data_IF_455034259021
#
_entry.id   IF_455034259021
#
_cell.length_a   1.000
_cell.length_b   1.000
_cell.length_c   1.000
_cell.angle_alpha   90.00
_cell.angle_beta   90.00
_cell.angle_gamma   90.00
#
_symmetry.space_group_name_H-M   'P 1'
#
loop_
_entity.id
_entity.type
_entity.pdbx_description
1 polymer ?
#
# COMPACT_ATOMS: atom_id res chain seq x y z
N UNK A 1 23.54 -0.07 -12.40
CA UNK A 1 22.32 0.22 -12.22
C UNK A 1 20.91 -0.57 -12.04
N UNK A 2 21.68 -2.11 -12.50
CA UNK A 2 20.33 -3.21 -11.74
C UNK A 2 20.42 -3.49 -10.63
N UNK A 3 22.08 -3.38 -10.04
CA UNK A 3 21.44 -3.43 -8.39
C UNK A 3 20.66 -2.81 -8.05
N UNK A 4 20.77 -1.16 -8.11
CA UNK A 4 20.51 -0.64 -7.06
C UNK A 4 18.93 -0.43 -7.67
N UNK A 5 18.37 -0.36 -8.60
CA UNK A 5 16.78 -0.95 -9.50
C UNK A 5 16.19 -2.07 -8.76
N UNK A 6 17.27 -2.83 -8.43
CA UNK A 6 16.84 -4.50 -7.44
C UNK A 6 16.73 -4.22 -5.89
N UNK A 7 17.48 -3.36 -5.36
CA UNK A 7 17.10 -2.43 -4.47
C UNK A 7 16.03 -2.05 -4.15
N UNK A 8 15.43 -1.12 -4.81
CA UNK A 8 14.30 0.03 -5.18
C UNK A 8 13.11 -1.42 -4.71
N UNK A 9 13.18 -1.93 -5.90
CA UNK A 9 12.22 -2.51 -6.21
C UNK A 9 11.79 -3.26 -4.86
N UNK A 10 12.79 -3.81 -3.43
CA UNK A 10 12.67 -4.94 -2.73
C UNK A 10 12.60 -4.04 -1.57
N UNK A 11 13.01 -3.01 -1.58
CA UNK A 11 11.88 -1.78 -0.55
C UNK A 11 10.95 -0.82 -0.79
N UNK A 12 9.95 -0.93 -1.99
CA UNK A 12 9.01 -1.02 -2.58
C UNK A 12 8.08 0.11 -1.89
N UNK A 13 8.00 -0.85 -0.58
CA UNK A 13 6.83 -0.63 0.42
C UNK A 13 6.72 0.63 1.36
N UNK A 14 7.84 0.68 1.09
CA UNK A 14 8.04 2.29 1.75
C UNK A 14 8.38 3.27 1.02
N UNK A 15 9.57 2.96 -0.20
CA UNK A 15 9.86 4.29 -0.90
C UNK A 15 9.30 4.80 -1.70
N UNK A 16 8.30 4.09 -2.24
CA UNK A 16 7.02 4.83 -3.31
C UNK A 16 5.74 5.24 -2.37
N UNK A 17 5.72 4.88 -1.12
CA UNK A 17 4.45 5.53 -0.48
C UNK A 17 5.21 7.22 0.30
N UNK A 18 6.42 6.99 0.32
CA UNK A 18 7.05 8.14 1.29
C UNK A 18 6.99 9.08 -0.08
N UNK A 19 7.79 8.92 -1.77
CA UNK A 19 7.13 9.51 -2.71
C UNK A 19 6.06 10.21 -2.95
N UNK A 20 5.17 9.90 -2.82
CA UNK A 20 3.69 9.62 -3.22
C UNK A 20 3.44 10.80 -2.18
N UNK A 21 3.62 10.22 -0.75
CA UNK A 21 3.45 11.72 0.42
C UNK A 21 4.12 12.88 -0.10
N UNK A 22 5.21 12.82 -0.30
CA UNK A 22 5.96 14.01 -0.33
C UNK A 22 5.51 14.86 -1.54
N UNK A 23 5.30 14.27 -2.90
CA UNK A 23 4.40 14.62 -4.19
C UNK A 23 3.46 15.39 -3.66
N UNK A 24 2.41 14.93 -2.86
CA UNK A 24 1.47 15.52 -2.65
C UNK A 24 1.25 16.37 -1.34
N UNK A 25 1.98 16.75 -0.85
CA UNK A 25 2.48 17.46 0.18
C UNK A 25 3.50 18.80 -0.96
N UNK A 26 3.94 18.73 -1.44
CA UNK A 26 4.54 19.51 -2.69
C UNK A 26 3.17 20.50 -3.32
N UNK A 27 2.59 19.13 -3.99
CA UNK A 27 1.12 19.74 -4.40
C UNK A 27 0.43 20.69 -3.95
N UNK A 28 0.19 20.27 -2.46
CA UNK A 28 -0.68 21.08 -1.82
C UNK A 28 0.05 22.58 -1.46
N UNK A 29 0.93 22.89 -1.08
CA UNK A 29 2.16 24.08 -1.06
C UNK A 29 1.49 25.20 -2.29
N UNK A 30 1.63 24.33 -3.53
CA UNK A 30 0.97 25.21 -4.51
C UNK A 30 -0.38 26.03 -5.11
N UNK A 31 -1.42 24.49 -4.66
CA UNK A 31 -2.18 24.08 -5.03
C UNK A 31 -3.77 24.15 -4.11
N UNK A 32 -3.09 24.40 -2.44
CA UNK A 32 -3.79 24.64 -1.80
C UNK A 32 -5.10 23.21 -1.44
N UNK A 33 -4.34 22.51 -1.73
CA UNK A 33 -5.31 21.20 -2.02
C UNK A 33 -6.20 20.88 -1.17
N UNK A 34 -5.74 21.19 0.10
CA UNK A 34 -6.08 20.54 1.52
C UNK A 34 -6.28 21.71 2.42
N UNK A 35 -6.94 23.09 1.67
CA UNK A 35 -7.55 24.10 1.96
C UNK A 35 -9.18 23.51 2.24
N UNK A 36 -9.65 23.20 3.26
CA UNK A 36 -11.12 22.93 3.76
C UNK A 36 -11.63 21.69 3.02
N UNK A 37 -10.60 20.31 3.66
CA UNK A 37 -11.98 19.30 2.62
C UNK A 37 -13.20 19.13 3.91
N UNK A 38 -14.01 19.04 3.14
CA UNK A 38 -15.45 18.96 3.48
C UNK A 38 -15.46 17.33 4.13
N UNK A 39 -16.01 17.14 5.55
CA UNK A 39 -16.34 16.57 6.23
C UNK A 39 -16.99 15.27 5.65
N UNK A 40 -17.98 15.41 4.82
CA UNK A 40 -18.46 14.15 3.79
C UNK A 40 -17.26 13.36 3.08
N UNK A 41 -16.40 14.15 2.47
CA UNK A 41 -15.66 13.17 1.78
C UNK A 41 -14.52 12.46 2.94
N UNK A 42 -14.36 13.14 3.84
CA UNK A 42 -13.54 12.51 4.37
C UNK A 42 -14.31 10.97 5.09
N UNK A 43 -15.58 11.39 5.59
CA UNK A 43 -16.31 9.90 5.91
C UNK A 43 -16.51 9.08 4.51
N UNK A 44 -16.54 9.34 2.95
CA UNK A 44 -16.33 8.12 2.57
C UNK A 44 -14.85 7.67 2.27
N UNK A 45 -14.42 9.02 2.63
CA UNK A 45 -12.42 8.46 2.40
C UNK A 45 -12.28 6.97 3.48
N UNK A 46 -12.91 7.10 4.39
CA UNK A 46 -12.73 6.43 5.60
C UNK A 46 -13.44 4.81 5.20
N UNK A 47 -14.29 4.91 4.90
CA UNK A 47 -15.01 3.46 3.84
C UNK A 47 -14.07 3.34 2.80
N UNK A 48 -13.82 3.68 2.07
CA UNK A 48 -13.04 3.41 0.71
C UNK A 48 -11.58 2.98 1.54
N UNK A 49 -10.89 3.24 2.97
CA UNK A 49 -9.99 3.15 3.80
C UNK A 49 -10.37 1.87 4.32
N UNK A 50 -11.25 1.32 5.23
CA UNK A 50 -11.62 -0.20 5.37
C UNK A 50 -11.87 -1.29 4.32
N UNK A 51 -12.60 -0.38 3.11
CA UNK A 51 -12.32 -1.50 2.17
C UNK A 51 -11.09 -1.96 1.70
N UNK A 52 -10.11 -1.21 1.65
CA UNK A 52 -8.61 -1.80 0.88
C UNK A 52 -7.83 -2.46 2.45
N UNK A 53 -8.15 -2.01 3.36
CA UNK A 53 -7.41 -3.11 4.32
C UNK A 53 -8.37 -4.94 4.07
N UNK A 54 -9.78 -4.32 3.99
CA UNK A 54 -10.39 -5.73 4.02
C UNK A 54 -9.93 -6.19 2.40
N UNK A 55 -9.63 -5.54 1.43
CA UNK A 55 -9.18 -6.10 0.22
C UNK A 55 -7.57 -6.63 0.17
N UNK A 56 -6.79 -6.04 1.30
CA UNK A 56 -5.48 -6.61 1.73
C UNK A 56 -5.04 -7.63 2.45
N UNK A 57 -5.78 -7.81 3.19
CA UNK A 57 -6.65 -9.01 4.29
C UNK A 57 -7.01 -10.30 3.02
N UNK A 58 -7.51 -9.69 2.73
CA UNK A 58 -8.19 -11.11 1.56
C UNK A 58 -7.47 -11.89 0.72
N UNK A 59 -6.50 -10.87 0.18
CA UNK A 59 -4.92 -11.24 -0.60
C UNK A 59 -4.09 -11.76 0.46
N UNK A 60 -3.92 -11.52 1.37
CA UNK A 60 -3.31 -12.13 2.65
C UNK A 60 -3.47 -13.87 3.07
N UNK A 61 -4.69 -13.90 2.90
CA UNK A 61 -5.57 -14.97 3.19
C UNK A 61 -5.51 -15.98 2.30
N UNK A 62 -5.40 -15.55 1.23
CA UNK A 62 -5.44 -16.49 -0.73
C UNK A 62 -4.06 -16.75 -0.07
N UNK A 63 -3.39 -15.99 0.24
CA UNK A 63 -1.60 -16.01 -0.44
C UNK A 63 -1.16 -17.40 0.96
N UNK A 64 -1.55 -16.87 1.70
CA UNK A 64 -1.84 -18.04 3.33
C UNK A 64 -2.14 -19.28 3.25
N UNK A 65 -3.47 -19.17 2.02
CA UNK A 65 -4.27 -20.56 2.58
C UNK A 65 -3.68 -21.73 1.06
N UNK A 66 -2.84 -20.96 -0.04
CA UNK A 66 -2.51 -21.72 -1.38
C UNK A 66 -1.50 -23.03 -0.34
N UNK A 67 -1.51 -24.29 -0.86
CA UNK A 67 -1.43 -25.72 0.06
C UNK A 67 0.51 -25.46 -0.59
N UNK A 68 1.50 -25.35 0.81
CA UNK A 68 3.07 -25.63 0.72
C UNK A 68 3.79 -26.76 -0.60
N UNK A 69 3.02 -27.09 -1.55
CA UNK A 69 4.20 -28.03 -1.90
C UNK A 69 5.68 -26.85 -2.65
N UNK A 70 6.69 -27.74 -2.20
CA UNK A 70 7.71 -27.33 -1.95
C UNK A 70 8.47 -26.67 -3.19
N UNK A 71 7.34 -26.55 -4.40
CA UNK A 71 8.50 -26.11 -5.47
C UNK A 71 7.47 -24.63 -6.17
N UNK A 72 6.91 -24.32 -5.32
CA UNK A 72 6.27 -22.87 -5.64
C UNK A 72 6.76 -21.94 -4.77
N UNK A 73 7.19 -22.57 -3.49
CA UNK A 73 7.89 -21.49 -2.35
C UNK A 73 8.83 -21.37 -2.53
N UNK A 74 9.73 -22.15 -2.74
CA UNK A 74 11.19 -22.39 -3.67
C UNK A 74 11.52 -21.62 -4.64
N UNK A 75 10.54 -21.58 -5.34
CA UNK A 75 10.52 -20.69 -6.80
C UNK A 75 10.33 -18.83 -6.36
N UNK A 76 9.48 -18.69 -5.65
CA UNK A 76 8.66 -17.71 -4.85
C UNK A 76 9.57 -17.11 -3.63
N UNK A 77 10.79 -17.88 -2.93
CA UNK A 77 11.45 -17.42 -2.66
C UNK A 77 13.01 -16.85 -2.67
N UNK A 78 13.15 -17.35 -3.92
CA UNK A 78 14.47 -17.69 -4.89
C UNK A 78 14.05 -16.24 -6.23
N UNK A 79 12.83 -15.91 -5.95
CA UNK A 79 12.86 -14.50 -7.00
C UNK A 79 12.59 -13.37 -6.62
N UNK A 80 12.61 -13.19 -4.73
CA UNK A 80 12.41 -12.20 -3.96
C UNK A 80 10.72 -11.11 -4.29
N UNK A 81 9.89 -11.66 -5.36
CA UNK A 81 8.80 -11.04 -5.58
C UNK A 81 7.88 -11.17 -4.00
N UNK A 82 8.12 -12.49 -3.96
CA UNK A 82 7.18 -12.51 -2.71
C UNK A 82 7.36 -11.94 -1.20
N UNK A 83 8.56 -11.83 -1.22
CA UNK A 83 8.98 -11.02 -0.05
C UNK A 83 8.15 -9.05 -0.60
N UNK A 84 8.16 -8.60 -2.16
CA UNK A 84 7.80 -7.45 -2.15
C UNK A 84 6.12 -7.76 -1.92
N UNK A 85 5.86 -8.45 -2.64
CA UNK A 85 4.26 -8.83 -2.47
C UNK A 85 3.44 -8.71 -1.06
N UNK A 86 4.37 -9.24 0.09
CA UNK A 86 3.79 -9.45 1.29
C UNK A 86 4.53 -8.49 2.02
N UNK A 87 5.66 -7.89 1.65
CA UNK A 87 5.62 -6.40 2.45
C UNK A 87 5.02 -4.89 2.05
N UNK A 88 4.45 -5.14 1.08
CA UNK A 88 3.57 -4.38 0.52
C UNK A 88 2.08 -4.34 1.02
N UNK A 89 1.90 -5.55 0.83
CA UNK A 89 0.58 -5.72 2.13
C UNK A 89 0.67 -5.42 3.44
N UNK A 90 1.37 -5.88 4.12
CA UNK A 90 1.52 -5.65 5.32
C UNK A 90 2.00 -4.55 5.99
N UNK A 91 2.80 -3.39 4.94
CA UNK A 91 2.91 -2.06 5.17
C UNK A 91 1.79 -1.31 4.63
N UNK A 92 0.88 -1.76 3.99
CA UNK A 92 -0.18 -1.07 3.49
C UNK A 92 -1.33 -1.26 4.25
N UNK A 93 -1.40 -2.29 5.08
CA UNK A 93 -2.15 -2.64 5.91
C UNK A 93 -1.69 -1.53 7.05
N UNK A 94 -0.35 -1.80 7.88
CA UNK A 94 -0.31 -1.02 9.05
C UNK A 94 -0.11 -0.04 8.45
N UNK A 95 -0.06 1.28 7.55
CA UNK A 95 -0.38 2.46 6.81
C UNK A 95 -1.93 3.22 6.91
N UNK A 96 -2.79 2.17 6.30
CA UNK A 96 -4.22 2.62 6.42
C UNK A 96 -4.86 2.25 7.83
N UNK A 97 -4.76 1.45 8.60
CA UNK A 97 -5.03 1.23 10.48
C UNK A 97 -4.48 2.28 11.03
N UNK A 98 -3.07 2.85 10.44
CA UNK A 98 -2.49 4.00 11.23
C UNK A 98 -3.05 5.07 10.83
N UNK A 99 -4.31 5.53 9.74
CA UNK A 99 -5.06 6.40 9.04
C UNK A 99 -6.34 6.18 9.68
N UNK A 100 -6.97 5.30 9.99
CA UNK A 100 -8.31 5.03 10.86
C UNK A 100 -8.25 5.76 12.37
N UNK A 101 -6.70 5.16 12.66
CA UNK A 101 -6.75 5.66 14.68
C UNK A 101 -6.25 7.29 14.39
N UNK A 102 -5.87 8.00 13.33
CA UNK A 102 -5.48 9.15 13.04
C UNK A 102 -6.81 9.80 12.88
N UNK A 103 -7.82 9.22 12.25
CA UNK A 103 -8.83 10.19 11.99
C UNK A 103 -9.75 9.58 13.51
N UNK A 104 -10.14 8.66 13.59
CA UNK A 104 -10.43 8.00 14.96
C UNK A 104 -10.72 9.38 15.99
N UNK A 105 -9.32 9.55 16.11
CA UNK A 105 -8.74 10.30 17.53
C UNK A 105 -8.65 12.06 17.27
N UNK A 106 -8.55 12.05 16.16
CA UNK A 106 -7.81 13.57 15.21
C UNK A 106 -8.30 14.16 14.13
N UNK A 107 -8.93 15.71 14.01
CA UNK A 107 -9.60 16.00 13.11
C UNK A 107 -8.12 16.33 12.07
N UNK A 108 -7.45 15.64 11.77
CA UNK A 108 -6.35 15.89 11.06
C UNK A 108 -6.07 15.71 9.77
N UNK A 109 -7.04 15.79 9.11
CA UNK A 109 -7.46 15.79 8.07
C UNK A 109 -6.49 15.07 7.00
N UNK A 110 -5.76 16.35 6.66
CA UNK A 110 -4.39 16.81 5.79
C UNK A 110 -3.68 14.99 5.85
N UNK A 111 -3.57 14.40 7.18
CA UNK A 111 -2.52 13.32 7.87
C UNK A 111 -3.58 12.33 7.24
N UNK A 112 -4.62 12.20 7.27
CA UNK A 112 -5.36 10.83 6.57
C UNK A 112 -5.55 10.62 5.42
N UNK A 113 -5.44 11.39 4.52
CA UNK A 113 -5.48 11.65 3.35
C UNK A 113 -4.09 10.97 2.59
N UNK A 114 -3.05 11.82 3.02
CA UNK A 114 -1.51 11.84 2.87
C UNK A 114 -1.51 10.05 3.41
N UNK A 115 -1.67 9.39 4.24
CA UNK A 115 -1.36 8.20 4.58
C UNK A 115 -2.58 7.42 3.78
N UNK A 116 -3.94 7.69 3.31
CA UNK A 116 -4.72 7.18 2.17
C UNK A 116 -3.76 7.11 0.85
N UNK A 117 -3.15 7.79 0.49
CA UNK A 117 -2.50 7.97 -1.09
C UNK A 117 -1.06 6.88 -0.58
N UNK A 118 -0.51 6.73 0.40
CA UNK A 118 0.80 6.47 0.48
C UNK A 118 0.16 4.83 0.87
N UNK A 119 -1.32 4.67 1.28
CA UNK A 119 -1.99 3.00 1.02
C UNK A 119 -2.08 2.85 -0.36
N UNK A 120 -2.69 3.36 -0.62
CA UNK A 120 -3.03 3.20 -2.38
C UNK A 120 -2.09 2.94 -3.14
N UNK A 121 -0.49 3.73 -2.65
CA UNK A 121 0.41 2.59 -3.79
C UNK A 121 0.66 1.91 -3.57
N UNK A 122 0.20 1.08 -2.52
CA UNK A 122 0.91 -0.59 -1.92
C UNK A 122 0.02 -1.10 -1.94
N UNK A 123 -1.67 -0.78 -2.44
CA UNK A 123 -2.32 -1.62 -2.91
C UNK A 123 -1.80 -1.88 -4.68
N UNK A 124 -1.46 -0.85 -5.52
CA UNK A 124 -0.99 -0.51 -7.04
C UNK A 124 -0.31 -1.55 -6.59
N UNK A 125 1.13 -1.39 -6.24
CA UNK A 125 1.88 -2.35 -5.95
C UNK A 125 1.82 -3.93 -6.07
N UNK A 126 0.73 -4.27 -4.78
CA UNK A 126 0.49 -5.74 -4.86
C UNK A 126 -0.22 -5.86 -5.93
N UNK A 127 -1.24 -5.12 -6.46
CA UNK A 127 -1.91 -5.51 -7.84
C UNK A 127 -0.85 -6.04 -8.57
N UNK A 128 0.35 -5.03 -9.10
CA UNK A 128 0.88 -5.70 -9.74
C UNK A 128 1.65 -6.71 -9.74
N UNK A 129 2.39 -7.17 -8.93
CA UNK A 129 2.90 -8.56 -8.52
C UNK A 129 1.63 -9.47 -8.61
N UNK A 130 0.66 -9.30 -7.96
CA UNK A 130 0.09 -10.47 -8.36
C UNK A 130 -0.56 -11.02 -9.54
N UNK A 131 -0.33 -9.77 -10.55
CA UNK A 131 -0.54 -10.21 -12.17
C UNK A 131 0.79 -10.66 -12.47
N UNK A 132 2.02 -10.38 -12.58
CA UNK A 132 2.78 -10.80 -12.46
C UNK A 132 3.39 -12.37 -11.81
N UNK A 133 2.79 -12.57 -10.62
CA UNK A 133 2.81 -13.97 -10.53
C UNK A 133 1.71 -15.29 -11.25
N UNK A 134 0.55 -14.80 -11.73
CA UNK A 134 -0.31 -15.04 -12.58
C UNK A 134 -0.26 -15.23 -13.48
N UNK A 135 0.76 -14.60 -14.73
CA UNK A 135 1.39 -14.67 -15.68
C UNK A 135 2.34 -15.38 -15.88
N UNK A 136 3.14 -15.49 -14.98
CA UNK A 136 4.24 -16.75 -14.90
C UNK A 136 3.83 -18.61 -14.39
N UNK A 137 2.60 -18.70 -14.27
CA UNK A 137 1.94 -20.05 -13.77
C UNK A 137 1.33 -20.42 -14.90
#
# INVERSE_FOLDING_TARGET
MKKIISKIKYHSAIFFPVISTILLLMADKKYKIFLEIPENKIEILVGIIISIVGIFLTILTIYLSFPKTDIIKQRMKNTGHNHILLSNICVGIIILSISLIIWLFTNQYRIVVCLFCAGLVNLLITGYYILVLSDIS
#
